data_IF_255652976768
#
_entry.id   IF_255652976768
#
_cell.length_a   1.000
_cell.length_b   1.000
_cell.length_c   1.000
_cell.angle_alpha   90.00
_cell.angle_beta   90.00
_cell.angle_gamma   90.00
#
_symmetry.space_group_name_H-M   'P 1'
#
loop_
_entity.id
_entity.type
_entity.pdbx_description
1 polymer ?
#
# COMPACT_ATOMS: atom_id res chain seq x y z
N UNK A 1 -8.89 41.36 -10.95
CA UNK A 1 -7.92 40.13 -10.33
C UNK A 1 -8.74 39.74 -8.76
N UNK A 2 -9.61 38.82 -8.40
CA UNK A 2 -10.09 38.65 -7.39
C UNK A 2 -9.77 37.43 -7.01
N UNK A 3 -9.02 37.25 -5.85
CA UNK A 3 -8.42 36.61 -5.23
C UNK A 3 -9.49 35.74 -4.44
N UNK A 4 -9.68 34.07 -4.49
CA UNK A 4 -10.94 33.18 -4.14
C UNK A 4 -10.40 33.03 -2.26
N UNK A 5 -11.50 33.39 -1.65
CA UNK A 5 -11.31 33.35 -0.20
C UNK A 5 -11.37 31.61 0.02
N UNK A 6 -10.36 31.63 1.39
CA UNK A 6 -9.79 30.35 1.90
C UNK A 6 -11.46 29.96 2.53
N UNK A 7 -11.81 28.94 1.91
CA UNK A 7 -13.00 28.23 2.55
C UNK A 7 -12.42 27.22 3.76
N UNK A 8 -12.43 27.27 4.92
CA UNK A 8 -11.94 26.28 5.97
C UNK A 8 -13.33 25.95 6.06
N UNK A 9 -13.58 24.46 5.49
CA UNK A 9 -13.96 23.39 6.17
C UNK A 9 -14.22 23.04 7.56
N UNK A 10 -15.67 23.40 8.25
CA UNK A 10 -16.04 23.31 9.71
C UNK A 10 -16.48 21.84 9.57
N UNK A 11 -15.91 21.03 10.07
CA UNK A 11 -16.52 19.57 10.11
C UNK A 11 -17.11 20.00 11.63
N UNK A 12 -18.64 19.67 11.49
CA UNK A 12 -19.63 19.82 12.69
C UNK A 12 -19.02 17.68 13.15
N UNK A 13 -19.24 18.24 14.78
CA UNK A 13 -19.36 17.01 15.38
C UNK A 13 -20.32 16.29 15.32
N UNK A 14 -20.10 14.85 15.12
CA UNK A 14 -21.11 13.83 15.77
C UNK A 14 -20.46 12.56 16.02
N UNK A 15 -20.42 12.38 17.66
CA UNK A 15 -20.78 11.26 17.71
C UNK A 15 -20.54 10.80 19.12
N UNK A 16 -21.94 10.20 19.57
CA UNK A 16 -22.49 10.11 20.70
C UNK A 16 -21.87 8.71 20.84
N UNK A 17 -21.25 8.51 22.20
CA UNK A 17 -20.94 7.10 22.60
C UNK A 17 -22.37 6.36 22.80
N UNK A 18 -22.88 5.45 22.50
CA UNK A 18 -24.28 4.54 23.32
C UNK A 18 -23.45 4.22 24.33
N UNK A 19 -24.36 4.73 25.71
CA UNK A 19 -24.98 4.35 26.62
C UNK A 19 -25.41 2.85 26.38
N UNK A 20 -24.08 1.85 27.06
CA UNK A 20 -25.04 0.70 27.67
C UNK A 20 -25.38 0.70 28.70
N UNK A 21 -26.96 0.85 29.33
CA UNK A 21 -27.23 0.39 30.28
C UNK A 21 -27.52 -0.47 30.93
N UNK A 22 -26.76 -1.56 31.76
CA UNK A 22 -26.89 -2.63 32.56
C UNK A 22 -27.11 -2.31 33.73
N UNK A 23 -27.92 -2.38 34.35
CA UNK A 23 -28.20 -2.97 35.83
C UNK A 23 -27.87 -3.95 36.70
N UNK A 24 -26.47 -4.35 37.14
CA UNK A 24 -26.31 -4.87 38.24
C UNK A 24 -24.90 -5.28 38.57
N UNK A 25 -25.58 -5.62 40.11
CA UNK A 25 -23.85 -6.06 40.82
C UNK A 25 -22.91 -4.82 41.21
N UNK A 26 -22.85 -4.16 42.03
CA UNK A 26 -21.67 -3.71 43.13
C UNK A 26 -21.02 -4.49 43.30
N UNK A 27 -19.38 -4.94 42.87
CA UNK A 27 -18.37 -4.94 43.35
C UNK A 27 -17.27 -5.64 42.58
N UNK A 28 -17.68 -5.76 41.22
CA UNK A 28 -16.50 -5.98 40.17
C UNK A 28 -16.04 -4.57 39.17
N UNK A 29 -14.94 -4.06 39.20
CA UNK A 29 -14.73 -3.11 38.09
C UNK A 29 -14.97 -3.81 36.74
N UNK A 30 -16.21 -3.22 36.38
CA UNK A 30 -16.26 -3.80 34.63
C UNK A 30 -15.37 -3.36 33.93
N UNK A 31 -14.21 -4.00 33.64
CA UNK A 31 -13.14 -3.51 32.15
C UNK A 31 -14.26 -3.19 31.34
N UNK A 32 -14.59 -1.88 31.17
CA UNK A 32 -15.16 -0.99 29.71
C UNK A 32 -13.97 -1.91 28.64
N UNK A 33 -14.60 -1.92 27.89
CA UNK A 33 -14.66 -2.53 26.64
C UNK A 33 -13.90 -1.53 25.84
N UNK A 34 -12.79 -0.72 26.24
CA UNK A 34 -12.53 0.22 25.19
C UNK A 34 -11.82 -0.12 23.50
N UNK A 35 -12.57 -1.92 23.68
CA UNK A 35 -11.77 -2.05 21.62
C UNK A 35 -10.64 -1.99 21.97
N UNK A 36 -10.18 -2.97 20.54
CA UNK A 36 -8.91 -3.24 20.06
C UNK A 36 -8.06 -2.20 19.49
N UNK A 37 -8.88 -1.10 19.68
CA UNK A 37 -8.05 0.47 18.55
C UNK A 37 -7.67 1.49 19.72
N UNK A 38 -6.40 2.18 19.09
CA UNK A 38 -6.24 3.20 19.81
C UNK A 38 -7.46 3.93 20.37
N UNK A 39 -6.92 4.70 21.48
CA UNK A 39 -8.07 5.67 22.08
C UNK A 39 -7.02 7.18 22.57
N UNK A 40 -8.07 8.33 22.73
CA UNK A 40 -6.83 9.23 23.58
C UNK A 40 -7.17 9.31 25.04
N UNK A 41 -6.08 9.40 25.97
CA UNK A 41 -6.15 8.76 27.06
C UNK A 41 -6.61 10.32 28.10
N UNK A 42 -6.78 11.31 27.50
CA UNK A 42 -7.79 12.36 28.04
C UNK A 42 -8.86 12.69 28.11
N UNK A 43 -9.65 11.43 26.75
CA UNK A 43 -11.15 11.61 26.87
C UNK A 43 -11.55 10.29 27.08
N UNK A 44 -10.93 8.93 27.38
CA UNK A 44 -10.93 8.39 28.13
C UNK A 44 -11.37 8.09 30.13
N UNK A 45 -10.06 9.22 30.17
CA UNK A 45 -10.15 9.45 31.70
C UNK A 45 -11.07 10.29 31.79
N UNK A 46 -11.68 11.38 31.03
CA UNK A 46 -12.99 12.57 31.47
C UNK A 46 -13.99 11.83 31.62
N UNK A 47 -14.35 10.53 30.69
CA UNK A 47 -15.57 10.06 30.76
C UNK A 47 -15.43 9.16 31.92
N UNK A 48 -14.72 8.66 31.82
CA UNK A 48 -14.36 7.52 33.68
C UNK A 48 -13.92 6.17 32.88
N UNK A 49 -14.25 6.35 31.44
CA UNK A 49 -13.43 4.57 30.80
C UNK A 49 -12.59 3.91 31.91
N UNK A 50 -11.42 4.68 31.47
CA UNK A 50 -10.38 4.31 32.54
C UNK A 50 -9.96 5.25 33.67
N UNK A 51 -9.01 4.88 34.68
CA UNK A 51 -8.78 5.56 36.08
C UNK A 51 -7.12 5.45 35.31
N UNK A 52 -6.32 6.76 35.77
CA UNK A 52 -4.83 6.76 35.98
C UNK A 52 -4.00 5.35 36.05
N UNK A 53 -4.25 4.34 36.57
CA UNK A 53 -3.98 3.65 37.16
C UNK A 53 -4.32 2.31 36.22
N UNK A 54 -5.30 2.37 35.51
CA UNK A 54 -5.26 1.45 34.47
C UNK A 54 -4.70 1.76 33.52
N UNK A 55 -4.99 2.85 33.02
CA UNK A 55 -4.15 3.36 32.30
C UNK A 55 -2.83 3.19 32.49
N UNK A 56 -2.05 3.63 32.93
CA UNK A 56 -0.42 3.03 33.15
C UNK A 56 -0.36 1.13 33.45
N UNK A 57 -1.14 1.01 33.71
CA UNK A 57 -1.15 -0.79 34.28
C UNK A 57 -1.24 -1.59 32.53
N UNK A 58 -2.62 -1.36 31.79
CA UNK A 58 -2.98 -1.93 30.75
C UNK A 58 -2.64 -1.80 29.49
N UNK A 59 -2.40 -0.33 29.57
CA UNK A 59 -2.20 0.27 28.33
C UNK A 59 -0.44 0.75 28.26
N UNK A 60 -0.13 0.85 26.85
CA UNK A 60 1.15 1.44 26.07
C UNK A 60 0.45 2.53 24.89
N UNK A 61 1.97 3.94 25.04
CA UNK A 61 1.48 4.86 24.65
C UNK A 61 2.25 4.44 23.78
N UNK A 62 0.94 4.47 22.27
CA UNK A 62 1.50 4.45 21.04
C UNK A 62 2.14 6.47 20.47
N UNK A 63 1.75 7.18 20.63
CA UNK A 63 1.83 8.50 20.45
C UNK A 63 1.34 9.61 21.99
N UNK A 64 1.84 10.21 21.97
CA UNK A 64 1.56 11.47 23.23
C UNK A 64 -0.06 11.71 23.48
N UNK A 65 -0.41 10.81 24.64
CA UNK A 65 -1.89 11.12 25.24
C UNK A 65 -2.52 10.14 24.07
N UNK A 66 -2.27 9.37 23.45
CA UNK A 66 -2.81 8.22 22.30
C UNK A 66 -2.10 6.81 23.20
N UNK A 67 -3.08 5.74 23.38
CA UNK A 67 -2.87 4.65 24.07
C UNK A 67 -3.55 3.29 23.20
N UNK A 68 -3.11 1.95 23.30
CA UNK A 68 -3.10 0.91 23.15
C UNK A 68 -2.96 0.43 23.70
N UNK A 69 -4.28 -0.77 24.32
CA UNK A 69 -3.76 -1.94 25.13
C UNK A 69 -2.83 -2.38 25.36
N UNK A 70 -1.86 -3.22 25.87
CA UNK A 70 -0.54 -3.79 25.90
C UNK A 70 -0.52 -5.08 25.17
N UNK A 71 -1.37 -5.91 25.12
CA UNK A 71 -2.07 -7.24 24.41
C UNK A 71 -2.15 -7.10 23.13
N UNK A 72 -2.16 -6.11 22.45
CA UNK A 72 -2.68 -5.82 20.81
C UNK A 72 -1.18 -5.10 20.83
N UNK A 73 -0.79 -5.67 18.88
CA UNK A 73 0.14 -5.14 18.38
C UNK A 73 -0.07 -4.64 18.01
N UNK A 74 0.88 -2.94 17.64
CA UNK A 74 0.65 -2.01 17.30
C UNK A 74 0.70 -1.93 15.23
N UNK A 75 -0.18 -2.92 14.67
CA UNK A 75 -0.31 -2.62 13.30
C UNK A 75 0.31 -1.37 12.76
N UNK A 76 0.18 -1.40 11.44
CA UNK A 76 0.78 0.16 10.70
C UNK A 76 -1.30 0.59 11.05
N UNK A 77 -1.82 -0.50 10.56
CA UNK A 77 -3.06 0.48 10.73
C UNK A 77 -3.21 1.42 12.43
N UNK A 78 -3.07 0.69 13.34
CA UNK A 78 -2.95 1.13 14.86
C UNK A 78 -2.68 2.34 14.76
N UNK A 79 -1.27 2.28 14.47
CA UNK A 79 -0.12 3.24 14.40
C UNK A 79 -0.65 4.13 13.95
N UNK A 80 -1.37 4.21 12.45
CA UNK A 80 -1.82 5.47 11.59
C UNK A 80 -3.34 5.86 12.23
N UNK A 81 -4.16 5.29 12.61
CA UNK A 81 -5.60 5.26 13.64
C UNK A 81 -4.56 6.35 14.82
N UNK A 82 -3.61 5.98 15.55
CA UNK A 82 -3.18 6.88 16.65
C UNK A 82 -2.97 7.91 16.49
N UNK A 83 -1.51 8.33 15.07
CA UNK A 83 -0.80 9.24 14.52
C UNK A 83 -2.39 10.28 14.44
N UNK A 84 -3.58 9.70 14.00
CA UNK A 84 -4.43 10.54 13.71
C UNK A 84 -4.83 11.31 14.37
N UNK A 85 -5.38 10.64 15.36
CA UNK A 85 -5.95 10.95 16.81
C UNK A 85 -5.20 11.71 17.84
N UNK A 86 -3.86 11.51 17.63
CA UNK A 86 -2.77 12.59 17.97
C UNK A 86 -2.64 14.09 17.32
N UNK A 87 -3.09 14.04 15.86
CA UNK A 87 -3.47 14.83 15.30
C UNK A 87 -4.41 15.77 15.90
N UNK A 88 -5.01 15.32 17.00
CA UNK A 88 -6.64 15.95 17.35
C UNK A 88 -7.80 15.66 16.30
N UNK A 89 -7.25 14.80 15.26
CA UNK A 89 -8.55 14.27 13.78
C UNK A 89 -8.17 15.27 12.85
N UNK A 90 -7.29 16.22 12.86
CA UNK A 90 -7.21 17.23 11.93
C UNK A 90 -6.58 16.97 10.39
N UNK A 91 -5.52 16.10 10.89
CA UNK A 91 -4.76 15.61 9.60
C UNK A 91 -5.30 14.79 8.71
N UNK A 92 -4.45 14.74 7.53
CA UNK A 92 -5.15 14.13 6.60
C UNK A 92 -3.97 12.56 6.34
N UNK A 93 -4.25 11.56 6.25
CA UNK A 93 -3.17 10.62 6.38
C UNK A 93 -2.48 10.23 4.51
N UNK A 94 -1.38 10.37 4.48
CA UNK A 94 -0.63 10.33 3.26
C UNK A 94 0.60 8.96 2.66
N UNK A 95 0.82 8.73 2.05
CA UNK A 95 2.06 8.06 1.72
C UNK A 95 1.46 6.85 1.74
N UNK A 96 2.82 6.02 2.19
CA UNK A 96 2.45 4.35 2.07
C UNK A 96 1.60 4.13 3.66
N UNK A 97 0.95 4.79 4.39
CA UNK A 97 0.33 4.41 5.38
C UNK A 97 -1.25 4.90 4.67
N UNK A 98 -1.67 5.58 3.63
CA UNK A 98 -2.52 5.85 2.87
C UNK A 98 -3.03 4.56 1.72
N UNK A 99 -1.88 3.93 1.50
CA UNK A 99 -1.53 3.62 0.56
C UNK A 99 -2.17 1.74 1.08
N UNK A 100 -1.63 1.24 2.24
CA UNK A 100 -2.00 0.62 3.43
C UNK A 100 -3.55 0.54 3.82
N UNK A 101 -4.13 1.72 3.74
CA UNK A 101 -5.33 2.20 3.80
C UNK A 101 -6.19 1.65 2.71
N UNK A 102 -5.75 1.48 1.65
CA UNK A 102 -6.21 1.50 0.61
C UNK A 102 -6.18 -0.01 0.29
N UNK A 103 -5.57 -0.82 1.36
CA UNK A 103 -5.46 -1.98 1.06
C UNK A 103 -4.21 -2.44 -0.35
N UNK A 104 -3.49 -1.77 -0.47
CA UNK A 104 -2.20 -1.69 -1.09
C UNK A 104 -1.16 -2.74 -0.48
N UNK A 105 -1.19 -4.18 -1.25
CA UNK A 105 0.19 -5.09 -0.45
C UNK A 105 1.32 -4.65 -0.53
N UNK A 106 2.65 -4.71 0.62
CA UNK A 106 3.48 -4.70 0.52
C UNK A 106 3.86 -3.73 1.01
N UNK A 107 3.44 -3.09 2.35
CA UNK A 107 3.70 -2.20 2.90
C UNK A 107 4.07 -2.85 4.79
N UNK A 108 5.12 -2.49 5.13
CA UNK A 108 5.90 -3.24 6.39
C UNK A 108 4.86 -2.77 6.95
N UNK A 109 4.57 -2.95 7.99
CA UNK A 109 4.32 -3.37 9.43
C UNK A 109 5.10 -1.19 10.48
N UNK A 110 5.94 -1.52 10.14
CA UNK A 110 6.87 -0.52 10.48
C UNK A 110 7.09 0.76 10.16
N UNK A 111 6.76 0.45 9.13
CA UNK A 111 6.84 2.39 7.78
C UNK A 111 6.49 3.32 9.07
N UNK A 112 7.39 4.74 8.52
CA UNK A 112 6.89 5.72 9.35
C UNK A 112 5.12 6.37 8.92
N UNK A 113 4.40 6.49 9.72
CA UNK A 113 3.07 7.10 8.92
C UNK A 113 3.35 8.59 8.64
N UNK A 114 2.63 9.07 7.32
CA UNK A 114 3.03 9.94 6.71
C UNK A 114 1.66 10.89 7.29
N UNK A 115 1.81 11.97 7.49
CA UNK A 115 0.31 13.03 7.49
C UNK A 115 0.19 14.16 6.88
N UNK A 116 -0.44 14.81 6.46
CA UNK A 116 -0.41 15.99 5.66
C UNK A 116 -1.40 16.60 6.95
N UNK A 117 -0.06 17.37 8.16
CA UNK A 117 -0.40 18.25 8.57
C UNK A 117 0.54 19.47 9.07
N UNK A 118 0.03 20.72 9.53
CA UNK A 118 1.12 21.55 9.62
C UNK A 118 1.49 21.33 11.29
N UNK A 119 2.43 20.57 11.21
CA UNK A 119 3.36 20.59 12.68
C UNK A 119 4.40 20.04 12.44
N UNK A 120 5.46 20.89 13.09
CA UNK A 120 6.73 20.37 13.12
C UNK A 120 7.32 19.34 13.96
N UNK A 121 6.55 19.51 15.08
CA UNK A 121 7.03 18.36 16.22
C UNK A 121 6.23 17.43 16.18
N UNK A 122 6.09 16.11 15.63
CA UNK A 122 5.82 15.09 15.13
C UNK A 122 6.77 13.89 15.64
N UNK A 123 6.33 13.04 16.69
CA UNK A 123 6.76 11.95 17.19
C UNK A 123 7.33 11.21 16.40
N UNK A 124 8.25 10.14 16.78
CA UNK A 124 8.53 8.96 16.85
C UNK A 124 7.70 8.06 16.11
N UNK A 125 8.29 7.96 14.70
CA UNK A 125 7.11 7.10 13.82
C UNK A 125 6.29 7.75 13.27
N UNK A 126 6.09 9.22 12.82
CA UNK A 126 4.99 9.99 12.60
C UNK A 126 6.45 11.11 11.50
N UNK A 127 5.88 11.48 10.15
CA UNK A 127 6.36 12.09 9.49
C UNK A 127 5.02 12.82 9.26
N UNK A 128 5.04 14.59 9.49
CA UNK A 128 4.33 15.34 9.23
C UNK A 128 4.72 16.51 8.20
N UNK A 129 3.56 16.38 6.68
CA UNK A 129 4.08 17.21 6.03
C UNK A 129 3.57 18.45 5.46
N UNK A 130 4.13 19.80 5.18
CA UNK A 130 3.18 20.95 5.09
C UNK A 130 2.68 20.82 3.10
N UNK A 131 1.24 20.04 3.02
CA UNK A 131 1.11 19.72 1.51
C UNK A 131 -0.02 20.85 1.18
N UNK A 132 -0.28 21.44 -0.05
CA UNK A 132 -1.71 21.54 -0.57
C UNK A 132 -2.54 20.36 -0.42
N UNK A 133 -3.39 20.55 -0.42
CA UNK A 133 -5.04 19.49 -0.79
C UNK A 133 -5.49 20.43 -1.36
N UNK A 134 -6.43 19.57 -2.23
CA UNK A 134 -7.06 20.47 -3.58
C UNK A 134 -8.70 19.59 -3.08
N UNK A 135 -9.74 20.03 -3.20
CA UNK A 135 -11.05 19.61 -3.70
C UNK A 135 -10.88 17.94 -4.41
N UNK A 136 -11.35 17.30 -3.61
CA UNK A 136 -11.31 16.10 -4.51
C UNK A 136 -10.07 14.76 -4.11
N UNK A 137 -9.16 15.58 -3.03
CA UNK A 137 -7.98 14.96 -3.14
C UNK A 137 -7.82 14.03 -1.64
N UNK A 138 -8.85 14.62 -1.27
CA UNK A 138 -9.01 13.66 0.36
C UNK A 138 -10.29 13.24 0.79
N UNK A 139 -10.65 11.47 1.12
CA UNK A 139 -11.43 11.13 1.30
C UNK A 139 -11.64 9.95 2.93
N UNK A 140 -12.93 9.60 3.18
CA UNK A 140 -12.81 9.21 4.39
C UNK A 140 -12.97 7.71 3.90
N UNK A 141 -12.19 7.00 5.21
CA UNK A 141 -11.72 5.86 4.96
C UNK A 141 -11.90 4.92 6.29
N UNK A 142 -12.52 4.27 6.68
CA UNK A 142 -12.69 3.19 8.26
C UNK A 142 -12.55 4.46 9.40
N UNK A 143 -13.31 5.43 8.96
CA UNK A 143 -13.53 6.77 9.60
C UNK A 143 -12.21 7.86 9.66
N UNK A 144 -11.15 7.46 8.92
CA UNK A 144 -9.90 8.69 9.07
C UNK A 144 -10.14 9.47 7.91
N UNK A 145 -9.15 10.87 7.42
CA UNK A 145 -9.15 11.99 6.15
C UNK A 145 -7.66 10.98 5.62
N UNK A 146 -8.09 10.60 4.72
CA UNK A 146 -6.92 9.59 3.59
C UNK A 146 -7.04 10.19 2.36
N UNK A 147 -5.85 10.77 1.86
CA UNK A 147 -5.90 10.97 0.39
C UNK A 147 -6.32 10.10 -0.46
N UNK A 148 -6.80 10.04 -1.31
CA UNK A 148 -7.38 9.53 -2.53
C UNK A 148 -6.36 8.93 -3.13
N UNK A 149 -6.75 7.51 -3.96
CA UNK A 149 -5.82 6.69 -4.82
C UNK A 149 -4.75 7.35 -5.64
N UNK A 150 -5.55 8.25 -6.06
CA UNK A 150 -4.52 9.27 -7.36
C UNK A 150 -3.90 10.42 -6.45
N UNK A 151 -4.14 10.48 -5.50
CA UNK A 151 -3.49 11.40 -4.79
C UNK A 151 -2.13 10.92 -3.87
N UNK A 152 -2.50 9.30 -3.35
CA UNK A 152 -1.82 8.51 -2.67
C UNK A 152 -0.84 8.00 -3.72
N UNK A 153 -1.35 7.80 -4.89
CA UNK A 153 -0.02 7.43 -6.28
C UNK A 153 1.14 8.52 -6.97
N UNK A 154 0.04 10.11 -6.80
CA UNK A 154 1.23 11.14 -7.17
C UNK A 154 2.05 11.95 -5.97
N UNK A 155 1.41 11.43 -4.84
CA UNK A 155 2.77 11.43 -3.50
C UNK A 155 3.74 10.11 -3.46
N UNK A 156 3.63 8.83 -3.71
CA UNK A 156 4.45 7.79 -3.84
C UNK A 156 5.36 8.26 -5.41
N UNK A 157 4.94 8.36 -6.28
CA UNK A 157 5.29 8.15 -7.71
C UNK A 157 6.10 9.48 -7.97
N UNK A 158 6.42 10.24 -7.00
CA UNK A 158 7.22 11.36 -7.17
C UNK A 158 8.32 11.40 -6.27
N UNK A 159 8.65 10.21 -5.19
CA UNK A 159 9.66 10.23 -4.24
C UNK A 159 10.25 9.22 -4.28
N UNK A 160 11.59 9.36 -3.99
CA UNK A 160 12.56 8.05 -3.55
C UNK A 160 12.86 7.60 -4.61
N UNK A 161 13.64 6.30 -5.27
CA UNK A 161 14.41 5.45 -6.31
C UNK A 161 12.98 5.62 -7.11
N UNK A 162 13.04 5.50 -8.12
CA UNK A 162 12.22 5.21 -9.76
C UNK A 162 11.61 3.94 -9.49
N UNK A 163 12.54 2.66 -9.15
CA UNK A 163 11.93 1.54 -9.68
C UNK A 163 11.14 1.15 -7.86
N UNK A 164 11.83 1.79 -6.90
CA UNK A 164 10.37 1.48 -5.73
C UNK A 164 9.02 2.68 -5.83
N UNK A 165 9.52 3.53 -6.41
CA UNK A 165 8.30 4.18 -6.68
C UNK A 165 7.08 3.60 -7.62
N UNK A 166 7.75 2.76 -8.82
CA UNK A 166 7.60 2.23 -9.58
C UNK A 166 6.37 0.87 -8.95
N UNK A 167 7.18 0.11 -8.01
CA UNK A 167 6.51 -0.82 -7.54
C UNK A 167 5.35 -0.20 -6.45
N UNK A 168 5.54 0.81 -5.73
CA UNK A 168 3.91 1.28 -4.58
C UNK A 168 3.66 1.73 -5.71
N UNK A 169 3.67 2.32 -6.73
CA UNK A 169 2.52 2.72 -7.64
C UNK A 169 1.60 1.15 -7.84
N UNK A 170 2.18 0.48 -8.52
CA UNK A 170 1.58 -1.07 -9.02
C UNK A 170 1.16 -1.70 -7.84
N UNK A 171 1.33 -2.32 -7.05
CA UNK A 171 0.30 -2.48 -5.63
C UNK A 171 -0.74 -1.45 -5.30
N UNK A 172 -0.55 -0.35 -5.30
CA UNK A 172 -1.53 0.25 -5.20
C UNK A 172 -2.80 0.40 -6.52
N UNK A 173 -2.25 0.32 -7.32
CA UNK A 173 -3.22 0.15 -8.69
C UNK A 173 -3.84 -1.26 -8.83
N UNK A 174 -3.17 -2.22 -8.23
CA UNK A 174 -3.23 -3.73 -7.90
C UNK A 174 -4.94 -3.41 -7.43
N UNK A 175 -4.67 -3.20 -6.03
CA UNK A 175 -5.63 -2.67 -4.77
C UNK A 175 -6.99 -2.05 -5.04
N UNK A 176 -6.32 -0.29 -5.97
CA UNK A 176 -7.62 0.43 -6.21
C UNK A 176 -7.87 0.17 -8.12
N UNK A 177 -7.36 -0.12 -8.84
CA UNK A 177 -7.82 0.56 -9.75
C UNK A 177 -7.47 1.82 -10.64
N UNK A 178 -6.33 2.59 -9.63
CA UNK A 178 -6.77 3.95 -10.21
C UNK A 178 -6.21 4.32 -11.42
N UNK A 179 -6.10 5.35 -12.17
CA UNK A 179 -5.75 5.61 -13.88
C UNK A 179 -4.34 6.54 -13.66
N UNK A 180 -3.66 6.60 -14.61
CA UNK A 180 -2.48 6.85 -14.70
C UNK A 180 -2.69 8.34 -15.34
N UNK A 181 -3.77 8.34 -16.05
CA UNK A 181 -4.46 9.60 -16.85
C UNK A 181 -4.83 11.15 -15.43
N UNK A 182 -5.68 10.12 -14.72
CA UNK A 182 -6.21 10.53 -13.14
C UNK A 182 -5.27 11.39 -12.44
N UNK A 183 -3.77 10.95 -12.51
CA UNK A 183 -2.90 11.13 -11.83
C UNK A 183 -1.79 12.38 -12.41
N UNK A 184 -2.06 12.25 -13.58
CA UNK A 184 -1.22 13.10 -14.60
C UNK A 184 -2.41 14.39 -14.48
N UNK A 185 -3.44 14.23 -14.52
CA UNK A 185 -4.39 15.42 -14.43
C UNK A 185 -4.81 15.99 -13.29
N UNK A 186 -4.08 15.24 -12.03
CA UNK A 186 -3.95 15.47 -10.75
C UNK A 186 -2.63 16.84 -10.46
N UNK A 187 -1.63 16.08 -11.38
CA UNK A 187 -0.34 16.76 -11.26
C UNK A 187 -0.17 17.83 -11.53
N UNK A 188 -1.25 18.59 -12.60
CA UNK A 188 -1.30 19.77 -13.93
C UNK A 188 -1.81 20.83 -12.73
N UNK A 189 -2.54 20.36 -11.67
CA UNK A 189 -2.70 21.56 -10.31
C UNK A 189 -2.27 21.15 -9.52
N UNK A 190 -1.11 20.42 -9.45
CA UNK A 190 0.35 20.73 -8.64
C UNK A 190 1.75 21.10 -9.20
N UNK A 191 1.25 21.93 -10.18
CA UNK A 191 2.83 22.21 -11.63
C UNK A 191 4.14 22.94 -10.72
N UNK A 192 3.87 23.37 -9.35
CA UNK A 192 4.75 23.82 -8.33
C UNK A 192 5.75 22.31 -7.55
N UNK A 193 5.22 20.97 -7.74
CA UNK A 193 5.55 20.12 -6.70
C UNK A 193 6.73 19.80 -7.44
N UNK A 194 7.13 19.15 -5.92
CA UNK A 194 8.55 18.44 -6.53
C UNK A 194 8.45 16.93 -7.34
N UNK A 195 9.64 17.25 -8.08
CA UNK A 195 9.56 15.46 -8.63
C UNK A 195 8.68 14.88 -9.67
N UNK A 196 7.80 16.00 -10.63
CA UNK A 196 7.16 15.65 -11.31
C UNK A 196 7.85 15.09 -12.50
N UNK A 197 8.51 15.24 -12.82
CA UNK A 197 9.51 14.42 -14.28
C UNK A 197 9.43 12.99 -13.88
N UNK A 198 9.80 12.78 -12.36
CA UNK A 198 9.92 11.14 -11.85
C UNK A 198 8.81 10.59 -11.97
N UNK A 199 7.35 11.50 -11.37
CA UNK A 199 6.29 10.91 -11.48
C UNK A 199 5.40 10.45 -12.81
N UNK A 200 5.73 11.38 -13.97
CA UNK A 200 5.98 10.85 -15.27
C UNK A 200 6.51 9.39 -15.37
N UNK A 201 7.47 9.43 -15.28
CA UNK A 201 8.33 8.20 -15.36
C UNK A 201 8.18 7.14 -14.77
N UNK A 202 7.66 7.61 -13.71
CA UNK A 202 6.78 5.80 -12.85
C UNK A 202 5.50 6.10 -13.35
N UNK A 203 4.86 6.80 -13.83
CA UNK A 203 3.46 6.65 -14.19
C UNK A 203 3.57 5.73 -15.77
N UNK A 204 4.77 5.83 -16.39
CA UNK A 204 4.87 5.22 -17.73
C UNK A 204 5.35 3.83 -17.64
N UNK A 205 5.99 3.83 -16.70
CA UNK A 205 6.20 2.54 -16.13
C UNK A 205 5.10 1.53 -15.31
N UNK A 206 4.17 2.19 -15.08
CA UNK A 206 3.58 1.65 -13.19
C UNK A 206 2.40 0.50 -14.86
N UNK A 207 2.37 -0.18 -14.10
CA UNK A 207 1.20 -1.81 -13.94
C UNK A 207 0.80 -2.57 -12.86
N UNK A 208 -0.39 -2.40 -13.01
CA UNK A 208 -1.40 -2.70 -11.69
C UNK A 208 -1.39 -4.59 -11.97
N UNK A 209 -0.46 -5.24 -12.77
CA UNK A 209 -0.63 -6.35 -13.37
C UNK A 209 0.40 -6.85 -12.48
N UNK A 210 1.69 -6.53 -11.95
CA UNK A 210 2.31 -6.55 -11.45
C UNK A 210 2.08 -7.14 -9.62
N UNK A 211 1.98 -8.41 -9.03
CA UNK A 211 1.49 -8.95 -7.95
C UNK A 211 2.66 -8.76 -6.52
N UNK A 212 3.95 -8.61 -7.34
CA UNK A 212 5.06 -8.49 -5.80
C UNK A 212 5.84 -7.08 -6.73
N UNK A 213 6.52 -6.81 -5.70
CA UNK A 213 7.67 -5.25 -5.83
C UNK A 213 8.59 -6.27 -6.69
N UNK A 214 8.69 -7.68 -6.61
CA UNK A 214 10.15 -8.55 -7.24
C UNK A 214 9.29 -8.83 -8.69
N UNK A 215 8.03 -8.78 -8.74
CA UNK A 215 8.01 -8.88 -10.12
C UNK A 215 7.95 -7.61 -11.16
N UNK A 216 7.50 -6.65 -10.30
CA UNK A 216 7.37 -5.38 -10.79
C UNK A 216 9.50 -4.92 -11.25
N UNK A 217 10.52 -5.39 -10.23
CA UNK A 217 12.04 -5.07 -10.23
C UNK A 217 12.39 -5.74 -11.68
N UNK A 218 11.83 -7.09 -11.96
CA UNK A 218 12.11 -8.26 -12.74
C UNK A 218 11.72 -7.71 -14.00
N UNK A 219 10.40 -7.12 -14.23
CA UNK A 219 9.66 -6.42 -15.09
C UNK A 219 10.61 -5.12 -15.43
N UNK A 220 11.31 -4.34 -14.45
CA UNK A 220 12.03 -3.27 -15.18
C UNK A 220 13.35 -3.21 -15.32
N UNK A 221 13.93 -4.58 -14.79
CA UNK A 221 15.20 -5.35 -15.19
C UNK A 221 15.04 -5.22 -16.85
N UNK A 222 14.38 -6.23 -17.49
CA UNK A 222 14.51 -6.35 -18.79
C UNK A 222 13.68 -5.37 -20.13
N UNK A 223 13.24 -4.80 -18.84
CA UNK A 223 13.09 -3.03 -20.09
C UNK A 223 13.93 -2.03 -19.96
N UNK A 224 15.12 -2.15 -18.96
CA UNK A 224 16.16 -1.23 -18.25
C UNK A 224 17.12 -2.41 -20.15
N UNK A 225 17.39 -3.00 -19.92
CA UNK A 225 18.08 -4.02 -21.21
C UNK A 225 17.52 -3.79 -22.30
N UNK A 226 16.40 -3.12 -22.95
CA UNK A 226 16.01 -2.88 -24.28
C UNK A 226 15.18 -3.66 -24.50
N UNK A 227 14.83 -4.78 -24.03
CA UNK A 227 13.82 -5.32 -24.39
C UNK A 227 11.98 -4.71 -24.43
N UNK A 228 11.07 -4.99 -25.48
CA UNK A 228 9.91 -4.54 -25.21
C UNK A 228 9.18 -4.77 -23.66
N UNK A 229 8.14 -3.72 -23.48
CA UNK A 229 7.51 -4.14 -22.02
C UNK A 229 6.90 -5.37 -22.16
N UNK A 230 6.93 -6.90 -21.48
CA UNK A 230 6.22 -7.46 -21.66
C UNK A 230 4.71 -7.42 -20.70
N UNK A 231 3.77 -8.00 -21.15
CA UNK A 231 2.38 -8.23 -20.49
C UNK A 231 2.98 -8.82 -19.92
N UNK A 232 2.38 -8.35 -18.25
CA UNK A 232 1.66 -9.18 -17.12
C UNK A 232 0.21 -9.72 -16.74
N UNK A 233 0.74 -10.79 -16.00
CA UNK A 233 -0.51 -11.72 -15.78
C UNK A 233 -1.19 -12.88 -16.67
N UNK A 234 -0.24 -13.12 -17.69
CA UNK A 234 -0.83 -13.85 -18.95
C UNK A 234 -1.67 -15.16 -18.49
N UNK A 235 -2.83 -15.11 -18.86
CA UNK A 235 -3.90 -16.53 -18.64
C UNK A 235 -3.24 -17.74 -19.80
N UNK A 236 -3.03 -18.59 -19.04
CA UNK A 236 -2.93 -19.67 -19.86
C UNK A 236 -3.60 -20.82 -19.39
N UNK A 237 -4.39 -21.22 -20.71
CA UNK A 237 -5.60 -21.90 -19.92
C UNK A 237 -5.28 -23.22 -19.45
N UNK A 238 -5.95 -23.55 -18.20
CA UNK A 238 -5.70 -24.81 -17.51
C UNK A 238 -6.30 -26.42 -18.41
N UNK A 239 -5.93 -27.93 -17.64
CA UNK A 239 -6.72 -28.64 -18.81
C UNK A 239 -8.27 -28.89 -18.26
N UNK A 240 -8.83 -29.23 -19.29
CA UNK A 240 -10.61 -29.29 -19.26
C UNK A 240 -11.10 -27.49 -19.22
N UNK A 241 -10.46 -26.33 -19.76
CA UNK A 241 -11.12 -25.07 -19.40
C UNK A 241 -11.43 -24.46 -18.13
N UNK A 242 -11.46 -25.26 -16.86
CA UNK A 242 -11.61 -24.79 -15.43
C UNK A 242 -11.03 -24.33 -15.08
N UNK A 243 -9.76 -24.43 -15.19
CA UNK A 243 -8.84 -23.83 -14.10
C UNK A 243 -7.49 -22.48 -15.34
N UNK A 244 -7.44 -21.64 -14.54
CA UNK A 244 -6.18 -20.84 -15.62
C UNK A 244 -5.26 -20.49 -14.62
N UNK A 245 -3.78 -20.70 -15.47
CA UNK A 245 -2.85 -20.57 -14.98
C UNK A 245 -2.64 -19.49 -15.02
N UNK A 246 -1.47 -17.99 -14.72
CA UNK A 246 -0.85 -17.04 -14.98
C UNK A 246 0.69 -17.17 -14.93
N UNK A 247 1.21 -16.31 -16.00
CA UNK A 247 2.56 -16.26 -16.18
C UNK A 247 2.46 -14.76 -15.50
N UNK A 248 3.81 -14.31 -14.74
CA UNK A 248 4.10 -13.26 -14.14
C UNK A 248 4.31 -12.06 -15.15
N UNK A 249 5.09 -12.29 -16.38
CA UNK A 249 4.95 -11.39 -17.32
C UNK A 249 6.00 -12.42 -18.33
N UNK A 250 5.86 -11.77 -19.76
CA UNK A 250 6.08 -12.05 -20.94
C UNK A 250 5.49 -11.25 -22.08
N UNK A 251 5.88 -12.58 -23.28
CA UNK A 251 5.84 -11.82 -24.91
C UNK A 251 5.25 -13.20 -25.37
N UNK A 252 3.40 -12.65 -26.04
CA UNK A 252 2.75 -13.49 -25.76
C UNK A 252 3.46 -14.29 -27.45
N UNK A 253 3.70 -13.20 -28.41
CA UNK A 253 4.42 -13.58 -29.80
C UNK A 253 5.29 -14.34 -29.88
N UNK A 254 6.17 -14.19 -28.91
CA UNK A 254 7.01 -15.39 -28.81
C UNK A 254 7.26 -16.51 -28.11
N UNK A 255 6.16 -16.57 -27.41
CA UNK A 255 5.67 -17.81 -26.59
C UNK A 255 6.75 -17.82 -25.09
N UNK A 256 7.33 -16.44 -24.57
CA UNK A 256 8.74 -16.52 -23.48
C UNK A 256 7.87 -15.85 -23.04
N UNK A 257 8.09 -16.10 -21.20
CA UNK A 257 7.82 -15.75 -20.58
C UNK A 257 9.05 -15.41 -18.81
N UNK A 258 8.62 -14.50 -18.17
CA UNK A 258 9.79 -14.59 -17.01
C UNK A 258 8.70 -14.61 -15.58
N UNK A 259 9.02 -15.50 -14.90
CA UNK A 259 8.64 -16.02 -13.84
C UNK A 259 9.28 -15.29 -12.49
N UNK A 260 8.99 -14.57 -11.45
CA UNK A 260 9.72 -14.90 -9.94
C UNK A 260 9.22 -15.70 -8.92
N UNK A 261 9.69 -16.82 -8.70
CA UNK A 261 9.79 -17.89 -7.79
C UNK A 261 9.74 -17.15 -6.40
N UNK A 262 8.91 -17.07 -5.28
CA UNK A 262 9.26 -16.63 -4.37
C UNK A 262 9.74 -17.98 -3.54
N UNK A 263 9.46 -17.92 -2.21
CA UNK A 263 9.98 -18.51 -1.29
C UNK A 263 8.92 -19.71 -1.43
N UNK A 264 9.12 -21.14 -1.90
CA UNK A 264 8.31 -22.43 -2.12
C UNK A 264 7.95 -22.53 -1.05
N UNK A 265 6.45 -22.92 -0.36
CA UNK A 265 6.91 -24.36 0.69
C UNK A 265 6.32 -25.90 0.38
N UNK A 266 6.94 -26.34 0.53
CA UNK A 266 7.32 -27.71 0.81
C UNK A 266 5.95 -28.41 -0.14
N UNK A 267 4.68 -27.83 0.64
CA UNK A 267 3.59 -28.78 0.57
C UNK A 267 3.22 -27.92 -0.76
N UNK A 268 3.26 -27.31 -1.62
CA UNK A 268 2.93 -27.03 -3.13
C UNK A 268 3.89 -27.42 -4.18
N UNK A 269 4.64 -28.30 -4.11
CA UNK A 269 5.46 -28.65 -5.04
C UNK A 269 4.83 -29.70 -6.22
N UNK A 270 3.73 -30.29 -5.58
CA UNK A 270 3.01 -31.13 -6.41
C UNK A 270 2.25 -30.24 -7.69
N UNK A 271 1.77 -29.24 -7.05
CA UNK A 271 1.06 -28.13 -7.80
C UNK A 271 2.10 -27.85 -8.84
N UNK A 272 3.04 -27.10 -8.70
CA UNK A 272 4.28 -26.64 -9.21
C UNK A 272 4.66 -27.20 -10.32
N UNK A 273 4.86 -28.84 -9.75
CA UNK A 273 5.31 -29.23 -11.27
C UNK A 273 4.34 -29.56 -12.24
N UNK A 274 2.96 -29.95 -11.75
CA UNK A 274 1.72 -29.69 -12.59
C UNK A 274 1.84 -28.76 -13.90
N UNK A 275 1.70 -27.46 -12.55
CA UNK A 275 2.05 -26.02 -13.20
C UNK A 275 3.01 -25.75 -14.50
N UNK A 276 3.96 -26.06 -14.22
CA UNK A 276 5.16 -25.96 -15.19
C UNK A 276 5.61 -27.11 -16.42
N UNK A 277 4.59 -28.40 -16.16
CA UNK A 277 4.18 -29.12 -17.14
C UNK A 277 2.94 -28.71 -18.22
N UNK A 278 2.21 -27.89 -17.73
CA UNK A 278 0.78 -28.19 -18.68
C UNK A 278 1.32 -26.36 -19.14
N UNK A 279 2.09 -25.28 -18.28
CA UNK A 279 3.01 -24.07 -19.66
C UNK A 279 3.77 -24.72 -20.58
N UNK A 280 4.50 -25.48 -20.14
CA UNK A 280 5.36 -26.28 -21.51
C UNK A 280 4.06 -26.99 -21.86
N UNK A 281 3.65 -28.05 -21.78
CA UNK A 281 2.81 -28.44 -22.90
C UNK A 281 1.68 -27.57 -24.12
N UNK A 282 1.92 -26.10 -23.17
CA UNK A 282 0.75 -25.22 -23.98
C UNK A 282 1.95 -24.39 -24.96
N UNK A 283 3.28 -24.83 -25.13
CA UNK A 283 4.38 -24.37 -25.33
C UNK A 283 5.01 -23.28 -25.28
N UNK A 284 5.19 -22.41 -24.43
CA UNK A 284 5.38 -21.27 -23.49
C UNK A 284 7.18 -21.69 -22.95
N UNK A 285 8.00 -21.12 -23.19
CA UNK A 285 9.44 -21.54 -22.91
C UNK A 285 9.35 -20.04 -21.33
N UNK A 286 9.52 -20.72 -20.34
CA UNK A 286 9.42 -20.09 -19.02
C UNK A 286 10.84 -19.50 -18.17
N UNK A 287 11.35 -18.79 -17.69
CA UNK A 287 12.45 -18.39 -17.34
C UNK A 287 11.87 -18.46 -15.55
N UNK A 288 12.66 -18.95 -14.77
CA UNK A 288 12.40 -18.88 -14.16
C UNK A 288 13.38 -17.97 -12.91
N UNK A 289 13.69 -16.70 -12.52
CA UNK A 289 14.16 -16.17 -11.42
C UNK A 289 13.90 -16.15 -9.88
N UNK A 290 14.53 -16.60 -8.94
CA UNK A 290 14.53 -16.78 -7.46
C UNK A 290 15.62 -15.88 -6.69
N UNK A 291 15.63 -15.72 -5.86
CA UNK A 291 16.24 -15.30 -4.71
C UNK A 291 17.64 -15.84 -4.71
N UNK A 292 18.40 -14.57 -5.07
CA UNK A 292 19.94 -15.16 -4.86
C UNK A 292 20.45 -15.07 -6.74
N UNK A 293 19.59 -15.51 -7.46
CA UNK A 293 20.18 -14.82 -8.86
C UNK A 293 20.34 -13.50 -9.18
N UNK A 294 21.53 -13.43 -9.63
CA UNK A 294 22.18 -11.89 -9.96
C UNK A 294 21.67 -11.30 -11.46
N UNK A 295 21.44 -10.05 -11.74
CA UNK A 295 21.46 -9.76 -13.14
C UNK A 295 21.51 -10.15 -14.06
N UNK A 296 23.14 -10.15 -14.18
CA UNK A 296 23.94 -10.61 -15.72
C UNK A 296 23.22 -12.03 -16.20
N UNK A 297 23.45 -13.15 -15.08
CA UNK A 297 22.70 -14.38 -14.93
C UNK A 297 21.32 -14.48 -15.79
N UNK A 298 20.41 -14.02 -14.86
CA UNK A 298 19.17 -13.74 -15.54
C UNK A 298 18.93 -12.75 -17.04
N UNK A 299 19.81 -11.78 -16.61
CA UNK A 299 19.76 -11.43 -18.10
C UNK A 299 20.34 -12.22 -19.43
N UNK A 300 21.19 -12.92 -19.29
CA UNK A 300 21.75 -13.88 -20.30
C UNK A 300 21.13 -15.14 -20.77
N UNK A 301 20.53 -15.73 -19.89
CA UNK A 301 19.45 -16.70 -19.77
C UNK A 301 18.45 -15.53 -20.98
N UNK A 302 17.69 -15.09 -20.52
CA UNK A 302 16.55 -13.81 -21.37
C UNK A 302 16.99 -13.68 -22.54
N UNK A 303 18.35 -13.22 -23.00
CA UNK A 303 18.99 -13.40 -24.21
C UNK A 303 18.86 -14.51 -25.38
N UNK A 304 19.12 -15.80 -24.51
CA UNK A 304 19.30 -16.87 -24.68
C UNK A 304 17.85 -17.47 -25.94
N UNK A 305 16.66 -17.36 -24.70
CA UNK A 305 15.74 -17.72 -24.89
C UNK A 305 15.17 -16.79 -25.79
N UNK A 306 15.57 -15.30 -25.64
CA UNK A 306 14.90 -14.54 -27.39
C UNK A 306 15.75 -14.85 -28.36
N UNK A 307 16.54 -15.08 -27.83
CA UNK A 307 17.07 -15.85 -28.93
C UNK A 307 16.69 -16.79 -30.31
N UNK A 308 16.26 -17.83 -29.22
CA UNK A 308 15.61 -19.01 -30.16
C UNK A 308 13.74 -19.07 -29.75
N UNK A 309 13.32 -18.00 -29.73
CA UNK A 309 12.18 -17.76 -29.65
C UNK A 309 11.92 -17.21 -31.08
N UNK A 310 12.78 -16.23 -31.58
CA UNK A 310 12.77 -15.92 -32.90
C UNK A 310 12.84 -16.48 -34.22
N UNK A 311 13.43 -17.95 -33.89
CA UNK A 311 13.64 -18.98 -34.98
C UNK A 311 12.72 -19.45 -35.29
N UNK A 312 11.45 -19.57 -34.35
CA UNK A 312 10.29 -20.40 -34.88
C UNK A 312 9.13 -19.48 -35.45
#
# INVERSE_FOLDING_TARGET
>A
MVIPKRTFIHIAKPWMVRRATNVGNRNQPVAMDIGSDPFVGSEALACGAVNRYELRRYYRSLMPNVYLDKRIAPTLRRRTQAAWLWSHREAVVAGLAASAMHRAEWVDDDVPVELIWANARAPRGVITRTALLLTGEVQRRDGLNVTTPERTAFDLGRRGPLGEAVARLDALGNATGFKAVDVLALADRHRHARGLRQLEAALDLYDPGAQSPKETWLRLMVIDDGYPRPQTQIPVPGRHGRSRYYLDMGWEERMLAVEYDGVQHADALGYDIVRHEHIRQAGWTTIQVAKGHRRPDILARVAAAWRASSRR
#
